data_IF_405775129830
#
_entry.id   IF_405775129830
#
_cell.length_a   1.000
_cell.length_b   1.000
_cell.length_c   1.000
_cell.angle_alpha   90.00
_cell.angle_beta   90.00
_cell.angle_gamma   90.00
#
_symmetry.space_group_name_H-M   'P 1'
#
loop_
_entity.id
_entity.type
_entity.pdbx_description
1 polymer ?
#
# COMPACT_ATOMS: atom_id res chain seq x y z
N UNK A 1 -13.73 6.35 10.18
CA UNK A 1 -14.51 5.51 9.90
C UNK A 1 -14.14 4.05 9.36
N UNK A 2 -13.04 3.70 10.05
CA UNK A 2 -12.46 2.41 9.42
C UNK A 2 -12.91 0.86 9.96
N UNK A 3 -13.40 1.50 11.19
CA UNK A 3 -13.91 0.36 12.21
C UNK A 3 -14.95 0.24 12.05
N UNK A 4 -16.04 1.23 11.42
CA UNK A 4 -17.79 1.41 11.04
C UNK A 4 -17.32 -0.22 9.82
N UNK A 5 -16.56 0.40 8.60
CA UNK A 5 -16.73 -0.50 7.56
C UNK A 5 -15.64 -1.87 8.24
N UNK A 6 -15.16 -2.12 9.14
CA UNK A 6 -14.49 -3.79 9.78
C UNK A 6 -16.37 -4.33 9.85
N UNK A 7 -16.84 -3.76 10.45
CA UNK A 7 -18.08 -4.09 11.47
C UNK A 7 -18.78 -4.33 10.32
N UNK A 8 -19.43 -4.11 9.39
CA UNK A 8 -19.98 -4.30 8.06
C UNK A 8 -19.26 -5.29 7.54
N UNK A 9 -18.12 -5.73 7.49
CA UNK A 9 -17.50 -7.25 7.00
C UNK A 9 -17.75 -8.19 7.71
N UNK A 10 -17.88 -7.85 8.98
CA UNK A 10 -18.01 -8.74 9.55
C UNK A 10 -19.33 -9.54 9.98
N UNK A 11 -20.41 -8.40 9.82
CA UNK A 11 -21.54 -8.49 9.11
C UNK A 11 -21.96 -9.24 7.44
N UNK A 12 -20.82 -9.46 6.84
CA UNK A 12 -21.07 -9.74 5.79
C UNK A 12 -21.92 -8.58 4.65
N UNK A 13 -21.90 -7.51 4.84
CA UNK A 13 -22.61 -5.93 4.63
C UNK A 13 -21.36 -5.67 3.64
N UNK A 14 -20.66 -6.15 2.46
CA UNK A 14 -20.18 -5.90 1.92
C UNK A 14 -19.80 -4.39 1.22
N UNK A 15 -21.30 -4.09 0.56
CA UNK A 15 -21.92 -2.92 -0.32
C UNK A 15 -21.42 -1.94 1.19
N UNK A 16 -21.68 -1.76 2.03
CA UNK A 16 -21.72 -0.61 2.92
C UNK A 16 -20.55 -0.85 3.84
N UNK A 17 -19.82 -1.67 3.71
CA UNK A 17 -18.22 -1.59 3.64
C UNK A 17 -17.61 -0.77 2.67
N UNK A 18 -17.96 -0.97 1.73
CA UNK A 18 -17.36 -0.32 0.45
C UNK A 18 -17.82 1.12 0.29
N UNK A 19 -18.67 1.55 1.07
CA UNK A 19 -19.25 2.97 1.01
C UNK A 19 -18.34 3.90 2.39
N UNK A 20 -17.84 2.78 3.43
CA UNK A 20 -17.24 3.39 4.20
C UNK A 20 -15.93 3.70 3.87
N UNK A 21 -15.13 2.24 3.22
CA UNK A 21 -14.16 2.80 2.92
C UNK A 21 -13.59 4.11 1.57
N UNK A 22 -14.77 3.85 0.57
CA UNK A 22 -14.47 4.77 -0.30
C UNK A 22 -14.38 5.82 0.27
N UNK A 23 -14.93 6.67 1.19
CA UNK A 23 -14.95 8.21 1.76
C UNK A 23 -13.80 8.12 2.51
N UNK A 24 -13.11 7.34 3.22
CA UNK A 24 -11.61 7.41 3.79
C UNK A 24 -10.56 7.51 2.39
N UNK A 25 -11.18 6.89 1.52
CA UNK A 25 -10.18 6.55 0.15
C UNK A 25 -9.79 7.77 -0.58
N UNK A 26 -10.86 8.98 -0.01
CA UNK A 26 -11.32 10.26 -1.19
C UNK A 26 -11.11 11.27 0.07
N UNK A 27 -10.59 11.06 1.44
CA UNK A 27 -10.54 11.93 2.52
C UNK A 27 -8.78 11.89 2.55
N UNK A 28 -8.17 11.09 3.17
CA UNK A 28 -6.93 10.50 3.46
C UNK A 28 -7.03 9.02 2.62
N UNK A 29 -6.21 8.64 1.66
CA UNK A 29 -6.12 7.11 1.36
C UNK A 29 -4.80 6.62 1.82
N UNK A 30 -5.28 5.45 2.37
CA UNK A 30 -3.79 4.47 3.23
C UNK A 30 -4.21 3.07 2.63
N UNK A 31 -3.13 2.23 3.18
CA UNK A 31 -2.49 1.05 2.15
C UNK A 31 -3.92 0.35 3.02
N UNK A 32 -4.24 -0.20 4.30
CA UNK A 32 -4.67 -0.52 4.79
C UNK A 32 -5.96 -0.54 4.09
N UNK A 33 -6.61 0.63 4.12
CA UNK A 33 -8.19 1.21 3.37
C UNK A 33 -8.29 0.55 2.25
N UNK A 34 -7.47 1.10 1.64
CA UNK A 34 -7.23 0.42 -0.10
C UNK A 34 -7.47 -0.85 0.02
N UNK A 35 -6.71 -2.16 0.67
CA UNK A 35 -6.47 -3.19 0.97
C UNK A 35 -7.77 -3.72 1.06
N UNK A 36 -8.44 -3.71 2.18
CA UNK A 36 -9.96 -3.49 2.76
C UNK A 36 -11.12 -3.63 2.01
N UNK A 37 -10.80 -2.43 1.11
CA UNK A 37 -11.59 -1.95 0.00
C UNK A 37 -11.55 -3.14 -1.60
N UNK A 38 -10.51 -3.84 -1.49
CA UNK A 38 -10.16 -4.36 -2.50
C UNK A 38 -10.87 -5.63 -1.94
N UNK A 39 -10.77 -6.52 -1.09
CA UNK A 39 -11.08 -6.90 -0.64
C UNK A 39 -12.49 -7.16 -0.57
N UNK A 40 -13.12 -6.09 -0.19
CA UNK A 40 -14.78 -6.20 -0.50
C UNK A 40 -15.34 -6.47 -2.20
N UNK A 41 -14.55 -5.88 -2.74
CA UNK A 41 -14.89 -5.72 -4.21
C UNK A 41 -14.69 -7.71 -4.56
N UNK A 42 -13.65 -8.06 -3.89
CA UNK A 42 -13.24 -9.62 -3.90
C UNK A 42 -14.41 -10.42 -3.71
N UNK A 43 -14.87 -9.99 -2.72
CA UNK A 43 -16.29 -11.15 -1.52
C UNK A 43 -17.36 -10.99 -2.71
N UNK A 44 -17.67 -9.55 -3.42
CA UNK A 44 -18.47 -9.47 -4.08
C UNK A 44 -18.96 -10.00 -5.44
N UNK A 45 -17.01 -10.29 -6.06
CA UNK A 45 -17.27 -11.08 -6.79
C UNK A 45 -16.76 -10.32 -8.65
N UNK A 46 -16.45 -8.76 -8.16
CA UNK A 46 -16.88 -7.57 -8.77
C UNK A 46 -15.13 -7.66 -9.42
N UNK A 47 -14.88 -8.16 -10.90
CA UNK A 47 -13.32 -7.96 -10.88
C UNK A 47 -12.99 -6.83 -11.53
N UNK A 48 -13.93 -5.77 -12.06
CA UNK A 48 -13.50 -4.45 -12.73
C UNK A 48 -13.03 -4.13 -11.60
N UNK A 49 -14.12 -3.70 -10.54
CA UNK A 49 -13.60 -3.14 -9.60
C UNK A 49 -12.51 -3.37 -8.77
N UNK A 50 -12.36 -4.82 -8.23
CA UNK A 50 -10.90 -5.33 -7.98
C UNK A 50 -9.75 -4.53 -8.96
N UNK A 51 -9.50 -4.50 -10.06
CA UNK A 51 -8.49 -3.94 -11.05
C UNK A 51 -8.71 -2.29 -10.50
N UNK A 52 -9.55 -2.08 -10.52
CA UNK A 52 -9.18 -0.36 -10.04
C UNK A 52 -9.07 0.07 -8.40
N UNK A 53 -9.65 -0.84 -7.72
CA UNK A 53 -9.31 -0.67 -6.07
C UNK A 53 -7.51 -1.21 -6.34
N UNK A 54 -7.14 -1.79 -6.62
CA UNK A 54 -5.49 -2.11 -6.95
C UNK A 54 -4.95 -1.42 -7.52
N UNK A 55 -5.44 -0.89 -8.28
CA UNK A 55 -4.64 -0.14 -9.14
C UNK A 55 -4.39 1.39 -8.44
N UNK A 56 -5.93 1.69 -7.49
CA UNK A 56 -5.58 3.26 -6.40
C UNK A 56 -5.00 2.66 -5.15
N UNK A 57 -4.63 1.04 -4.61
CA UNK A 57 -3.86 0.64 -3.84
C UNK A 57 -2.35 0.96 -3.83
N UNK A 58 -1.57 0.80 -5.45
CA UNK A 58 -0.49 0.80 -5.58
C UNK A 58 -0.13 2.75 -5.37
N UNK A 59 -1.03 3.43 -5.90
CA UNK A 59 -0.74 4.52 -6.07
C UNK A 59 -0.24 5.44 -4.54
N UNK A 60 -0.44 4.43 -3.32
CA UNK A 60 -0.54 5.30 -2.23
C UNK A 60 1.21 4.90 -1.89
N UNK A 61 1.72 6.24 -1.59
CA UNK A 61 2.78 6.35 -0.85
C UNK A 61 2.74 5.91 0.69
N UNK A 62 3.39 4.61 1.05
CA UNK A 62 3.76 4.29 2.24
C UNK A 62 4.54 5.07 2.91
N UNK A 63 4.29 6.09 4.24
CA UNK A 63 4.42 6.84 4.94
C UNK A 63 5.83 5.93 6.25
N UNK A 64 5.79 5.02 5.91
CA UNK A 64 6.64 3.65 6.80
C UNK A 64 7.36 2.80 6.51
N UNK A 65 7.59 2.93 5.00
CA UNK A 65 8.63 1.93 4.73
C UNK A 65 9.94 2.84 4.97
N UNK A 66 10.55 2.53 6.07
CA UNK A 66 11.82 3.30 6.16
C UNK A 66 12.97 2.67 5.29
N UNK A 67 13.13 3.71 4.26
CA UNK A 67 14.19 3.47 3.42
C UNK A 67 15.79 3.89 3.92
N UNK A 68 15.49 4.47 5.17
CA UNK A 68 16.61 4.83 5.74
C UNK A 68 16.99 3.75 6.05
N UNK A 69 16.67 2.76 6.47
CA UNK A 69 17.14 1.22 7.10
C UNK A 69 17.63 0.26 6.13
N UNK A 70 16.62 0.31 5.15
CA UNK A 70 16.89 -1.01 3.60
C UNK A 70 18.00 -0.50 3.35
N UNK A 71 18.71 0.34 3.31
CA UNK A 71 20.37 0.44 2.27
C UNK A 71 21.92 0.89 3.73
N UNK A 72 21.06 1.08 5.23
CA UNK A 72 22.03 1.47 6.23
C UNK A 72 22.56 -0.27 6.73
N UNK A 73 22.89 -0.72 5.90
CA UNK A 73 23.43 -2.25 6.26
C UNK A 73 25.37 -2.03 6.47
N UNK A 74 26.34 -1.80 7.55
CA UNK A 74 26.90 -1.29 7.72
C UNK A 74 27.87 -3.22 8.35
N UNK A 75 27.67 -3.56 7.34
CA UNK A 75 28.72 -5.22 7.56
C UNK A 75 30.22 -4.53 7.64
N UNK A 76 31.14 -5.45 7.69
CA UNK A 76 32.49 -5.21 8.29
C UNK A 76 33.21 -5.99 6.39
N UNK A 77 32.12 -6.52 5.82
CA UNK A 77 32.30 -6.84 4.36
C UNK A 77 32.19 -5.68 3.37
N UNK A 78 33.59 -4.93 3.15
CA UNK A 78 33.59 -4.47 2.21
C UNK A 78 32.90 -4.46 0.33
N UNK A 79 32.88 -5.76 0.44
CA UNK A 79 32.05 -5.96 -1.42
C UNK A 79 30.86 -5.14 -0.84
N UNK A 80 30.01 -5.91 0.34
CA UNK A 80 28.72 -5.66 0.53
C UNK A 80 28.22 -3.85 0.59
N UNK A 81 29.29 -3.53 1.41
CA UNK A 81 29.48 -1.70 1.14
C UNK A 81 29.34 -1.25 0.35
N UNK A 82 30.35 -1.72 -1.31
CA UNK A 82 30.07 -1.29 -2.06
C UNK A 82 29.02 -1.51 -3.10
N UNK A 83 28.23 -2.71 -2.67
CA UNK A 83 27.12 -2.85 -3.51
C UNK A 83 25.98 -2.22 -3.17
N UNK A 84 25.66 -1.73 -1.79
CA UNK A 84 24.75 -0.76 -1.27
C UNK A 84 25.11 0.90 -2.01
N UNK A 85 26.63 1.56 -1.85
CA UNK A 85 26.38 2.23 -2.51
C UNK A 85 26.19 2.23 -4.39
N UNK A 86 26.39 1.40 -4.43
CA UNK A 86 25.80 1.41 -6.32
C UNK A 86 24.39 1.25 -6.29
N UNK A 87 23.84 0.65 -5.37
CA UNK A 87 21.98 0.72 -5.44
C UNK A 87 21.84 2.36 -4.80
N UNK A 88 22.47 2.67 -4.06
CA UNK A 88 21.76 4.24 -3.41
C UNK A 88 22.15 5.40 -4.71
N UNK A 89 23.27 5.14 -5.38
CA UNK A 89 23.02 6.40 -6.83
C UNK A 89 22.92 5.56 -7.86
N UNK A 90 21.61 4.50 -8.28
CA UNK A 90 21.40 3.97 -9.07
C UNK A 90 20.57 4.90 -9.88
N UNK A 91 19.95 4.10 -11.61
CA UNK A 91 18.64 5.02 -11.76
C UNK A 91 17.11 4.35 -11.45
N UNK A 92 17.21 3.29 -10.63
CA UNK A 92 16.04 3.02 -10.45
C UNK A 92 15.38 3.63 -8.94
N UNK A 93 16.56 4.16 -8.17
CA UNK A 93 16.33 4.94 -6.92
C UNK A 93 16.34 6.83 -6.92
N UNK A 94 16.30 7.13 -8.22
CA UNK A 94 16.10 8.19 -8.27
C UNK A 94 14.90 8.00 -9.52
N UNK A 95 14.16 7.30 -10.08
CA UNK A 95 12.92 6.86 -10.31
C UNK A 95 12.06 6.81 -9.24
N UNK A 96 12.50 6.09 -7.84
CA UNK A 96 11.66 6.14 -6.79
C UNK A 96 11.49 7.33 -6.08
N UNK A 97 12.61 8.30 -6.12
CA UNK A 97 12.09 9.78 -5.48
C UNK A 97 11.24 11.15 -6.36
N UNK A 98 11.08 10.57 -7.94
CA UNK A 98 10.33 11.47 -8.36
C UNK A 98 8.87 11.54 -8.56
#
# INVERSE_FOLDING_TARGET
MKNIGLAFVKLGQYTDAITSYEYIMAEKADFRTALHLLLCHHALGDKEKMKRSFSKLLDIVLDHVEDEDKYSISTDDPQTNLIVEAIKSDSLRKIERQ
#
